data_IF_323090068125
#
_entry.id   IF_323090068125
#
_cell.length_a   1.000
_cell.length_b   1.000
_cell.length_c   1.000
_cell.angle_alpha   90.00
_cell.angle_beta   90.00
_cell.angle_gamma   90.00
#
_symmetry.space_group_name_H-M   'P 1'
#
loop_
_entity.id
_entity.type
_entity.pdbx_description
1 polymer ?
#
# COMPACT_ATOMS: atom_id res chain seq x y z
N UNK A 1 -36.08 43.71 22.86
CA UNK A 1 -35.38 42.12 23.30
C UNK A 1 -35.07 41.55 22.35
N UNK A 2 -33.76 40.75 22.91
CA UNK A 2 -32.55 40.64 21.97
C UNK A 2 -32.67 39.03 21.45
N UNK A 3 -32.62 38.68 20.18
CA UNK A 3 -32.29 37.59 19.50
C UNK A 3 -30.71 37.23 20.02
N UNK A 4 -30.58 36.04 20.26
CA UNK A 4 -28.90 35.14 20.31
C UNK A 4 -28.13 35.10 19.32
N UNK A 5 -26.92 35.48 19.10
CA UNK A 5 -26.34 35.40 18.39
C UNK A 5 -26.02 33.80 18.38
N UNK A 6 -25.75 33.15 16.72
CA UNK A 6 -25.41 32.11 16.51
C UNK A 6 -23.85 31.62 16.26
N UNK A 7 -22.83 31.48 16.87
CA UNK A 7 -21.45 31.13 16.77
C UNK A 7 -21.19 30.35 15.30
N UNK A 8 -20.17 30.96 14.37
CA UNK A 8 -19.75 30.36 13.54
C UNK A 8 -18.97 28.65 13.58
N UNK A 9 -19.45 27.78 12.90
CA UNK A 9 -18.83 26.67 12.77
C UNK A 9 -17.65 26.40 11.82
N UNK A 10 -16.34 26.64 12.76
CA UNK A 10 -15.02 26.62 11.86
C UNK A 10 -15.23 25.49 11.17
N UNK A 11 -14.42 25.64 9.96
CA UNK A 11 -13.77 24.74 9.43
C UNK A 11 -12.99 23.77 10.16
N UNK A 12 -13.26 22.37 9.46
CA UNK A 12 -12.95 21.14 10.27
C UNK A 12 -11.74 20.80 9.15
N UNK A 13 -10.52 21.28 8.92
CA UNK A 13 -9.35 20.23 7.95
C UNK A 13 -9.53 18.92 8.52
N UNK A 14 -10.31 18.13 7.65
CA UNK A 14 -10.61 16.69 7.14
C UNK A 14 -8.77 16.25 7.46
N UNK A 15 -8.30 16.54 8.27
CA UNK A 15 -7.06 15.54 9.04
C UNK A 15 -6.42 14.34 8.17
N UNK A 16 -6.72 14.37 6.53
CA UNK A 16 -5.86 13.14 5.84
C UNK A 16 -5.12 12.41 6.84
N UNK A 17 -5.64 11.38 7.85
CA UNK A 17 -5.03 10.53 8.74
C UNK A 17 -3.55 10.19 8.05
N UNK A 18 -2.34 10.73 8.56
CA UNK A 18 -1.02 10.63 8.21
C UNK A 18 -1.33 8.83 8.10
N UNK A 19 -1.43 8.01 7.56
CA UNK A 19 -1.14 6.63 6.91
C UNK A 19 0.11 6.69 7.47
N UNK A 20 1.01 6.24 8.64
CA UNK A 20 2.31 6.34 8.79
C UNK A 20 2.48 4.97 7.85
N UNK A 21 3.64 4.95 6.80
CA UNK A 21 4.01 3.98 5.97
C UNK A 21 4.85 3.22 6.46
N UNK A 22 3.64 2.50 7.30
CA UNK A 22 4.77 0.86 8.15
C UNK A 22 5.18 0.18 7.03
N UNK A 23 6.65 0.63 6.50
CA UNK A 23 7.63 -0.40 6.23
C UNK A 23 7.34 -1.12 5.35
N UNK A 24 6.53 -1.64 4.61
CA UNK A 24 5.51 -2.15 3.62
C UNK A 24 5.32 -1.76 1.93
N UNK A 25 6.10 -1.42 1.44
CA UNK A 25 5.79 -1.42 -0.12
C UNK A 25 4.64 -2.52 -0.75
N UNK A 26 3.57 -1.60 -1.55
CA UNK A 26 3.14 -2.72 -2.38
C UNK A 26 3.56 -2.63 -3.92
N UNK A 27 4.21 -3.75 -3.97
CA UNK A 27 4.39 -4.13 -5.45
C UNK A 27 3.57 -4.71 -6.61
N UNK A 28 3.70 -4.38 -7.69
CA UNK A 28 3.29 -5.04 -8.50
C UNK A 28 4.22 -6.35 -8.81
N UNK A 29 3.86 -7.55 -8.99
CA UNK A 29 4.86 -8.55 -9.24
C UNK A 29 4.05 -8.95 -10.82
N UNK A 30 4.99 -9.95 -11.11
CA UNK A 30 4.20 -10.94 -12.67
C UNK A 30 5.04 -12.31 -12.27
N UNK A 31 3.64 -13.34 -12.53
CA UNK A 31 3.92 -14.47 -12.52
C UNK A 31 5.13 -15.24 -13.47
N UNK A 32 6.19 -15.60 -12.94
CA UNK A 32 7.01 -16.16 -14.13
C UNK A 32 6.52 -17.36 -14.64
N UNK A 33 5.63 -18.51 -13.78
CA UNK A 33 5.22 -19.51 -14.30
C UNK A 33 4.06 -19.42 -14.89
N UNK A 34 3.19 -18.31 -14.84
CA UNK A 34 1.68 -18.93 -15.36
C UNK A 34 1.68 -17.23 -15.99
N UNK A 35 2.19 -16.53 -15.83
CA UNK A 35 1.63 -14.56 -16.40
C UNK A 35 0.98 -14.23 -15.82
N UNK A 36 0.61 -14.74 -14.47
CA UNK A 36 -0.44 -13.62 -13.88
C UNK A 36 -0.08 -12.16 -13.42
N UNK A 37 -0.64 -11.46 -13.10
CA UNK A 37 -0.43 -10.28 -12.22
C UNK A 37 -1.01 -10.52 -10.71
N UNK A 38 0.07 -9.89 -9.94
CA UNK A 38 -0.49 -9.72 -8.54
C UNK A 38 0.22 -8.87 -7.59
N UNK A 39 -0.20 -8.74 -6.76
CA UNK A 39 -0.08 -7.45 -5.60
C UNK A 39 0.60 -7.67 -4.51
N UNK A 40 2.05 -7.53 -3.80
CA UNK A 40 2.67 -8.18 -2.41
C UNK A 40 2.70 -7.34 -2.30
N UNK A 41 2.76 -7.34 -1.09
CA UNK A 41 3.29 -6.15 0.21
C UNK A 41 4.85 -6.94 0.50
N UNK A 42 5.41 -6.33 -0.05
CA UNK A 42 7.53 -6.59 -0.16
C UNK A 42 7.44 -5.55 0.87
N UNK A 43 8.19 -6.17 2.05
CA UNK A 43 9.37 -5.95 3.73
C UNK A 43 9.96 -4.95 2.94
N UNK A 44 10.15 -3.66 3.64
CA UNK A 44 11.65 -2.36 3.59
C UNK A 44 12.70 -3.32 3.66
N UNK A 45 13.48 -3.04 2.81
CA UNK A 45 14.97 -3.33 3.26
C UNK A 45 15.48 -4.64 2.71
N UNK A 46 14.27 -5.59 2.12
CA UNK A 46 14.45 -7.00 1.65
C UNK A 46 14.86 -7.10 0.26
N UNK A 47 15.95 -7.79 -0.35
CA UNK A 47 16.25 -7.89 -1.66
C UNK A 47 16.00 -8.98 -2.52
N UNK A 48 15.28 -9.78 -1.38
CA UNK A 48 14.52 -11.20 -2.31
C UNK A 48 13.37 -10.94 -1.20
N UNK A 49 11.98 -11.76 -2.15
CA UNK A 49 10.55 -11.97 -1.16
C UNK A 49 10.61 -13.09 -2.02
N UNK A 50 10.43 -14.25 -0.63
CA UNK A 50 9.64 -15.57 -1.29
C UNK A 50 8.18 -15.18 -1.73
N UNK A 51 7.88 -15.59 -2.68
CA UNK A 51 6.00 -15.24 -2.95
C UNK A 51 5.60 -17.18 -3.43
N UNK A 52 5.09 -17.14 -3.27
CA UNK A 52 4.00 -18.22 -3.95
C UNK A 52 2.88 -17.34 -4.39
N UNK A 53 2.44 -18.06 -6.04
CA UNK A 53 1.53 -17.77 -6.85
C UNK A 53 0.28 -18.56 -6.27
N UNK A 54 -0.45 -17.73 -6.65
CA UNK A 54 -1.94 -18.65 -5.87
C UNK A 54 -2.28 -19.20 -6.76
N UNK A 55 -2.25 -19.04 -8.38
CA UNK A 55 -3.05 -19.93 -9.66
C UNK A 55 -1.85 -21.03 -9.88
N UNK A 56 -0.35 -20.91 -9.92
CA UNK A 56 -0.21 -21.96 -10.39
C UNK A 56 0.81 -22.54 -9.30
N UNK A 57 0.38 -22.16 -7.82
CA UNK A 57 0.93 -22.67 -6.67
C UNK A 57 2.61 -22.94 -6.35
N UNK A 58 3.22 -22.27 -7.67
CA UNK A 58 4.72 -22.78 -7.74
C UNK A 58 5.37 -21.56 -6.62
N UNK A 59 6.39 -21.60 -6.15
CA UNK A 59 7.29 -20.97 -5.29
C UNK A 59 8.18 -20.17 -6.05
N UNK A 60 8.48 -18.71 -5.73
CA UNK A 60 9.68 -18.00 -6.41
C UNK A 60 9.78 -17.14 -5.71
N UNK A 61 11.80 -17.03 -5.72
CA UNK A 61 11.96 -15.85 -5.08
C UNK A 61 12.37 -14.74 -5.79
N UNK A 62 11.39 -13.87 -5.76
CA UNK A 62 11.39 -12.40 -6.66
C UNK A 62 12.56 -11.42 -5.88
N UNK A 63 13.22 -10.92 -6.97
CA UNK A 63 14.29 -9.72 -6.50
C UNK A 63 13.60 -8.29 -6.82
N UNK A 64 14.05 -7.39 -6.05
CA UNK A 64 13.31 -6.23 -6.05
C UNK A 64 14.19 -5.76 -7.24
N UNK A 65 14.04 -5.65 -8.67
CA UNK A 65 14.68 -4.62 -9.40
C UNK A 65 14.08 -3.57 -9.21
N UNK A 66 15.42 -2.51 -8.87
CA UNK A 66 15.49 -1.44 -8.29
C UNK A 66 15.75 -1.19 -9.75
N UNK A 67 14.47 -0.55 -10.60
CA UNK A 67 14.38 -0.25 -11.68
C UNK A 67 14.13 1.18 -12.08
N UNK A 68 14.97 1.89 -12.32
CA UNK A 68 14.97 3.03 -12.46
C UNK A 68 15.26 4.51 -11.71
#
# INVERSE_FOLDING_TARGET
>A
MSQPTRPSGSDAPHAASGGTASGTDRVEISCPGCGRHDWVTWPHGQPGYEWKCFNCSKQFTLARKVGH
#
